data_IF_414164387790
#
_entry.id   IF_414164387790
#
_cell.length_a   1.000
_cell.length_b   1.000
_cell.length_c   1.000
_cell.angle_alpha   90.00
_cell.angle_beta   90.00
_cell.angle_gamma   90.00
#
_symmetry.space_group_name_H-M   'P 1'
#
loop_
_entity.id
_entity.type
_entity.pdbx_description
1 polymer ?
#
# COMPACT_ATOMS: atom_id res chain seq x y z
N UNK A 1 5.37 -3.40 17.12
CA UNK A 1 6.28 -3.84 15.64
C UNK A 1 7.53 -3.65 16.50
N UNK A 2 8.61 -4.51 16.15
CA UNK A 2 10.14 -4.03 16.79
C UNK A 2 10.67 -2.95 15.43
N UNK A 3 11.84 -2.44 15.42
CA UNK A 3 12.10 -1.64 14.58
C UNK A 3 12.57 -2.08 13.56
N UNK A 4 13.38 -3.32 13.36
CA UNK A 4 14.35 -4.07 12.22
C UNK A 4 13.06 -4.47 11.37
N UNK A 5 11.70 -5.17 12.02
CA UNK A 5 11.03 -5.31 11.32
C UNK A 5 9.99 -4.20 10.53
N UNK A 6 9.50 -3.73 11.44
CA UNK A 6 9.15 -2.27 11.05
C UNK A 6 10.06 -1.43 9.38
N UNK A 7 11.02 -1.57 9.68
CA UNK A 7 11.67 -0.87 8.41
C UNK A 7 12.22 -2.26 7.04
N UNK A 8 11.81 -3.30 7.58
CA UNK A 8 11.69 -4.39 6.55
C UNK A 8 10.72 -4.28 5.98
N UNK A 9 9.24 -4.38 6.16
CA UNK A 9 7.90 -3.98 5.79
C UNK A 9 8.31 -2.97 4.94
N UNK A 10 8.69 -1.55 5.72
CA UNK A 10 8.98 -0.75 4.55
C UNK A 10 9.51 -0.25 3.42
N UNK A 11 11.15 -0.66 3.60
CA UNK A 11 11.73 -1.09 2.81
C UNK A 11 10.91 -2.14 1.20
N UNK A 12 10.30 -3.06 1.74
CA UNK A 12 9.81 -3.86 0.57
C UNK A 12 8.24 -3.36 -0.03
N UNK A 13 7.89 -2.44 0.71
CA UNK A 13 6.74 -1.89 0.22
C UNK A 13 7.03 -1.34 -0.93
N UNK A 14 7.75 -0.04 -0.41
CA UNK A 14 8.57 1.13 -1.40
C UNK A 14 9.93 0.25 -2.68
N UNK A 15 10.28 -0.68 -2.66
CA UNK A 15 10.57 -1.66 -3.58
C UNK A 15 9.78 -2.06 -4.82
N UNK A 16 8.58 -3.03 -3.95
CA UNK A 16 7.02 -2.93 -4.76
C UNK A 16 7.16 -2.15 -5.79
N UNK A 17 7.30 -0.57 -5.11
CA UNK A 17 6.45 0.26 -5.74
C UNK A 17 7.51 0.69 -6.92
N UNK A 18 9.05 0.77 -6.74
CA UNK A 18 9.84 0.94 -7.70
C UNK A 18 10.06 0.27 -8.40
N UNK A 19 9.84 -0.78 -8.39
CA UNK A 19 9.71 -2.20 -9.05
C UNK A 19 8.83 -2.13 -10.23
N UNK A 20 7.31 -1.72 -10.00
CA UNK A 20 6.61 -1.39 -10.73
C UNK A 20 6.40 -0.16 -11.55
N UNK A 21 7.27 0.55 -10.95
CA UNK A 21 7.25 2.35 -11.57
C UNK A 21 8.31 2.18 -13.00
N UNK A 22 9.20 1.15 -12.67
CA UNK A 22 10.04 1.17 -13.87
C UNK A 22 10.15 -0.08 -14.89
N UNK A 23 8.83 -1.03 -14.31
CA UNK A 23 8.63 -1.91 -15.58
C UNK A 23 8.44 -3.16 -15.18
N UNK A 24 9.42 -3.14 -13.79
CA UNK A 24 10.01 -4.63 -13.76
C UNK A 24 9.29 -5.45 -12.51
N UNK A 25 8.58 -4.56 -12.35
CA UNK A 25 7.14 -5.15 -11.34
C UNK A 25 6.33 -6.61 -11.45
N UNK A 26 6.54 -7.19 -10.70
CA UNK A 26 5.32 -8.40 -10.93
C UNK A 26 4.42 -8.54 -10.13
N UNK A 27 3.43 -9.71 -10.20
CA UNK A 27 2.24 -9.81 -9.71
C UNK A 27 2.57 -10.15 -8.24
N UNK A 28 3.38 -10.28 -7.40
CA UNK A 28 4.14 -10.30 -5.96
C UNK A 28 3.94 -9.14 -5.49
N UNK A 29 4.72 -7.99 -5.80
CA UNK A 29 5.06 -6.66 -6.19
C UNK A 29 3.58 -5.79 -6.04
N UNK A 30 3.07 -6.03 -6.70
CA UNK A 30 1.54 -5.65 -7.12
C UNK A 30 0.51 -5.98 -6.02
N UNK A 31 0.17 -7.10 -5.09
CA UNK A 31 -0.23 -7.75 -4.18
C UNK A 31 0.29 -7.12 -2.74
N UNK A 32 1.75 -7.17 -2.72
CA UNK A 32 2.09 -6.69 -1.45
C UNK A 32 1.78 -5.15 -1.30
N UNK A 33 2.10 -4.30 -2.90
CA UNK A 33 1.81 -2.68 -2.70
C UNK A 33 0.25 -2.75 -2.07
N UNK A 34 -0.56 -3.65 -3.03
CA UNK A 34 -2.48 -3.67 -2.39
C UNK A 34 -2.52 -3.51 -1.46
N UNK A 35 -1.86 -4.42 -0.53
CA UNK A 35 -1.97 -5.42 0.83
C UNK A 35 -1.76 -4.23 1.70
N UNK A 36 -0.10 -3.62 1.52
CA UNK A 36 0.02 -2.49 2.42
C UNK A 36 -1.12 -1.44 2.46
N UNK A 37 -1.59 -1.22 1.13
CA UNK A 37 -3.04 0.17 1.12
C UNK A 37 -3.95 -0.32 1.83
N UNK A 38 -4.81 -1.65 1.74
CA UNK A 38 -5.29 -2.10 2.72
C UNK A 38 -5.18 -2.08 4.22
N UNK A 39 -4.38 -2.36 4.39
CA UNK A 39 -4.46 -2.54 6.09
C UNK A 39 -3.94 -0.76 6.27
N UNK A 40 -3.08 0.30 5.17
CA UNK A 40 -3.38 1.51 5.70
C UNK A 40 -4.89 1.65 6.00
N UNK A 41 -5.30 1.78 4.97
CA UNK A 41 -7.16 2.35 4.88
C UNK A 41 -7.47 1.88 6.42
N UNK A 42 -7.26 0.62 6.72
CA UNK A 42 -8.17 0.43 8.10
C UNK A 42 -7.36 0.63 9.32
N UNK A 43 -5.99 1.07 9.15
CA UNK A 43 -5.61 2.40 10.31
C UNK A 43 -6.37 3.54 9.82
N UNK A 44 -6.16 4.29 8.84
CA UNK A 44 -6.35 5.79 8.28
C UNK A 44 -7.85 5.40 9.35
N UNK A 45 -8.71 5.09 9.11
CA UNK A 45 -10.32 4.91 9.62
C UNK A 45 -10.32 4.74 11.05
N UNK A 46 -9.38 4.31 11.86
CA UNK A 46 -9.02 4.83 13.65
C UNK A 46 -8.74 6.33 13.54
N UNK A 47 -8.11 6.76 12.63
CA UNK A 47 -7.22 8.17 13.23
C UNK A 47 -7.86 9.07 12.85
N UNK A 48 -8.06 9.36 11.53
CA UNK A 48 -8.82 10.39 10.80
C UNK A 48 -8.94 10.60 9.44
N UNK A 49 -10.49 11.32 8.94
CA UNK A 49 -10.68 11.64 7.53
C UNK A 49 -10.05 11.46 6.54
N UNK A 50 -8.94 12.36 6.94
CA UNK A 50 -8.14 13.48 5.87
C UNK A 50 -7.09 11.96 5.39
N UNK A 51 -6.65 11.07 6.61
CA UNK A 51 -5.85 9.56 6.06
C UNK A 51 -6.77 8.92 4.88
N UNK A 52 -7.98 8.59 5.55
CA UNK A 52 -8.71 8.09 4.43
C UNK A 52 -8.68 8.49 3.28
N UNK A 53 -8.78 9.78 2.89
CA UNK A 53 -8.75 10.27 1.70
C UNK A 53 -7.63 10.14 1.22
N UNK A 54 -6.67 10.26 1.47
CA UNK A 54 -5.12 10.03 0.88
C UNK A 54 -4.78 8.31 0.42
N UNK A 55 -5.60 7.56 1.45
CA UNK A 55 -5.28 6.07 0.96
C UNK A 55 -5.90 5.75 0.01
N UNK A 56 -7.62 6.23 -0.46
CA UNK A 56 -8.82 5.89 -0.98
C UNK A 56 -8.11 6.33 -2.66
N UNK A 57 -7.63 7.31 -2.68
CA UNK A 57 -6.68 7.86 -3.72
C UNK A 57 -5.67 7.08 -4.52
N UNK A 58 -4.62 6.69 -3.25
CA UNK A 58 -3.78 5.76 -3.71
C UNK A 58 -4.38 4.37 -4.17
N UNK A 59 -5.97 4.10 -3.46
CA UNK A 59 -6.45 2.59 -3.94
C UNK A 59 -6.58 2.48 -5.28
N UNK A 60 -7.48 3.86 -5.44
CA UNK A 60 -8.26 4.45 -6.90
C UNK A 60 -7.05 3.90 -8.08
N UNK A 61 -5.68 4.77 -7.90
CA UNK A 61 -4.80 4.45 -8.79
C UNK A 61 -4.20 3.37 -9.11
N UNK A 62 -3.83 2.28 -7.83
CA UNK A 62 -4.03 1.18 -7.76
C UNK A 62 -4.76 -0.06 -8.64
N UNK A 63 -5.95 0.40 -8.27
CA UNK A 63 -7.05 -0.66 -9.24
C UNK A 63 -6.85 -0.43 -10.59
N UNK A 64 -6.46 0.94 -11.20
CA UNK A 64 -6.80 1.33 -12.40
C UNK A 64 -5.03 0.50 -12.99
N UNK A 65 -4.28 0.52 -12.30
CA UNK A 65 -2.46 0.09 -12.93
C UNK A 65 -3.09 -1.53 -12.81
N UNK A 66 -3.93 -2.33 -12.25
CA UNK A 66 -4.12 -3.74 -11.93
C UNK A 66 -5.18 -3.98 -13.78
N UNK A 67 -6.04 -2.71 -13.69
CA UNK A 67 -6.71 -2.78 -15.04
C UNK A 67 -5.82 -2.70 -15.98
N UNK A 68 -4.62 -2.19 -16.28
CA UNK A 68 -3.76 -1.53 -17.21
C UNK A 68 -2.99 -2.82 -17.27
N UNK A 69 -2.81 -3.52 -16.63
CA UNK A 69 -1.58 -5.00 -16.44
C UNK A 69 -2.59 -5.76 -17.29
N UNK A 70 -3.76 -5.73 -17.18
CA UNK A 70 -5.12 -7.06 -17.97
C UNK A 70 -4.99 -6.79 -19.21
N UNK A 71 -4.82 -5.12 -19.79
CA UNK A 71 -5.06 -4.86 -20.91
C UNK A 71 -3.45 -5.22 -21.40
N UNK A 72 -2.46 -4.69 -20.95
CA UNK A 72 -1.18 -5.05 -22.03
C UNK A 72 0.10 -5.51 -21.60
N UNK A 73 -0.86 -6.30 -20.33
CA UNK A 73 0.37 -7.52 -20.16
C UNK A 73 1.64 -6.99 -19.09
N UNK A 74 1.81 -5.97 -18.32
CA UNK A 74 2.63 -5.60 -17.87
C UNK A 74 2.42 -4.38 -16.74
N UNK A 75 3.07 -4.04 -15.63
CA UNK A 75 2.98 -3.00 -14.86
C UNK A 75 3.39 -1.64 -14.98
N UNK A 76 2.66 -0.36 -14.77
CA UNK A 76 3.46 0.61 -15.49
C UNK A 76 2.14 1.82 -14.46
N UNK A 77 2.87 3.06 -14.27
CA UNK A 77 2.29 4.06 -13.48
C UNK A 77 1.85 4.78 -14.51
N UNK A 78 0.99 5.35 -14.07
CA UNK A 78 0.77 7.10 -14.96
C UNK A 78 0.55 8.24 -13.95
N UNK A 79 0.68 9.52 -14.48
CA UNK A 79 1.05 10.59 -13.71
C UNK A 79 -0.11 10.72 -11.94
N UNK A 80 -1.20 9.64 -12.37
CA UNK A 80 -1.97 9.51 -11.33
C UNK A 80 -1.46 9.09 -10.22
N UNK A 81 -1.06 7.71 -10.87
CA UNK A 81 -0.52 6.78 -9.74
C UNK A 81 0.56 7.38 -8.95
N UNK A 82 1.69 8.40 -10.00
CA UNK A 82 3.20 8.55 -9.29
C UNK A 82 2.71 9.74 -8.17
N UNK A 83 1.68 10.62 -8.93
CA UNK A 83 1.19 11.46 -7.56
C UNK A 83 0.47 11.44 -6.18
N UNK A 84 -0.92 10.05 -6.72
CA UNK A 84 -1.47 9.37 -5.27
C UNK A 84 -0.88 8.74 -4.38
N UNK A 85 -0.28 7.18 -4.76
CA UNK A 85 0.51 6.19 -4.70
C UNK A 85 1.44 6.90 -2.73
N UNK A 86 2.59 7.70 -3.32
CA UNK A 86 3.61 8.52 -2.71
C UNK A 86 3.32 8.60 -1.21
N UNK A 87 1.80 9.12 -1.00
CA UNK A 87 1.54 9.63 -0.14
C UNK A 87 1.03 8.70 1.05
N UNK A 88 0.35 7.32 0.80
CA UNK A 88 0.01 6.29 0.66
C UNK A 88 0.77 5.71 1.56
N UNK A 89 2.10 5.38 0.74
CA UNK A 89 3.41 4.68 1.09
C UNK A 89 4.30 5.50 2.80
N UNK A 90 3.87 7.08 2.38
CA UNK A 90 4.31 7.58 3.08
C UNK A 90 3.91 7.25 4.75
N UNK A 91 2.56 7.50 4.85
CA UNK A 91 1.32 6.97 5.70
C UNK A 91 1.51 5.81 6.39
N UNK A 92 1.88 4.79 5.29
CA UNK A 92 1.87 3.20 5.89
C UNK A 92 3.13 3.09 5.97
N UNK A 93 4.41 3.48 6.07
CA UNK A 93 5.57 3.67 6.51
C UNK A 93 5.66 4.39 8.24
N UNK A 94 4.84 5.75 8.28
CA UNK A 94 5.12 6.08 9.09
C UNK A 94 4.09 5.13 10.28
N UNK A 95 2.73 4.46 10.13
CA UNK A 95 2.64 3.83 10.67
C UNK A 95 3.26 2.93 11.17
N UNK A 96 4.11 1.85 10.59
CA UNK A 96 4.98 0.80 11.13
C UNK A 96 5.72 1.29 12.14
N UNK A 97 6.18 2.75 11.81
CA UNK A 97 7.04 3.19 12.86
C UNK A 97 6.35 3.67 14.46
N UNK A 98 5.50 3.83 14.55
CA UNK A 98 4.60 4.34 15.77
C UNK A 98 3.66 3.19 15.85
N UNK A 99 3.00 2.74 15.42
CA UNK A 99 1.96 1.61 15.93
C UNK A 99 2.44 0.43 16.18
N UNK A 100 2.10 -0.17 17.37
CA UNK A 100 2.25 -0.96 18.43
C UNK A 100 2.17 -2.57 17.22
N UNK A 101 2.45 -3.46 17.48
CA UNK A 101 2.85 -5.11 17.41
C UNK A 101 0.97 -5.08 17.08
N UNK A 102 0.55 -5.41 18.03
CA UNK A 102 -0.93 -5.54 18.01
C UNK A 102 -2.00 -4.92 17.22
N UNK A 103 -1.31 -3.45 17.16
CA UNK A 103 -2.44 -3.01 16.43
C UNK A 103 -2.11 -2.81 14.82
N UNK A 104 -1.37 -2.91 14.43
CA UNK A 104 -0.91 -3.67 13.24
C UNK A 104 -1.31 -5.08 12.60
N UNK A 105 -1.19 -5.78 13.82
CA UNK A 105 -1.90 -7.13 13.62
C UNK A 105 -3.15 -7.75 13.05
N UNK A 106 -4.31 -6.40 14.27
CA UNK A 106 -5.29 -6.66 13.85
C UNK A 106 -5.88 -5.46 13.08
N UNK A 107 -5.10 -4.50 12.51
CA UNK A 107 -5.65 -4.41 10.76
C UNK A 107 -4.88 -5.27 10.40
N UNK A 108 -3.89 -6.14 10.22
CA UNK A 108 -3.79 -6.89 8.65
C UNK A 108 -5.10 -8.19 8.89
N UNK A 109 -5.28 -8.48 10.31
CA UNK A 109 -6.55 -9.55 10.17
C UNK A 109 -8.06 -8.86 9.52
N UNK A 110 -7.85 -7.44 10.14
CA UNK A 110 -9.19 -6.94 9.67
C UNK A 110 -9.60 -6.50 8.46
N UNK A 111 -8.16 -6.71 7.53
CA UNK A 111 -8.06 -6.61 5.96
C UNK A 111 -8.47 -7.64 5.31
N UNK A 112 -7.66 -8.71 6.26
CA UNK A 112 -8.09 -10.55 5.75
C UNK A 112 -9.44 -10.18 5.41
N UNK A 113 -10.31 -10.04 6.27
CA UNK A 113 -11.67 -10.48 6.78
C UNK A 113 -12.47 -9.61 5.99
N UNK A 114 -12.01 -8.18 5.50
CA UNK A 114 -13.28 -7.77 4.45
C UNK A 114 -12.69 -8.27 3.31
N UNK A 115 -11.80 -8.92 2.32
CA UNK A 115 -11.17 -9.84 0.91
C UNK A 115 -11.85 -10.87 1.11
N UNK A 116 -12.37 -11.37 2.56
CA UNK A 116 -13.11 -12.59 2.25
C UNK A 116 -14.63 -12.18 2.58
#
# INVERSE_FOLDING_TARGET
MCIEESAILAVEARMAWHKLTTGDGTRDDFDLLANSSNVALIRAEQIDALAVEVVLRAQTAIIAMKERYQRVGRFGADAVALADVPPMLDFYCDLLSFSSPQIMTDALLESINRMN
#
